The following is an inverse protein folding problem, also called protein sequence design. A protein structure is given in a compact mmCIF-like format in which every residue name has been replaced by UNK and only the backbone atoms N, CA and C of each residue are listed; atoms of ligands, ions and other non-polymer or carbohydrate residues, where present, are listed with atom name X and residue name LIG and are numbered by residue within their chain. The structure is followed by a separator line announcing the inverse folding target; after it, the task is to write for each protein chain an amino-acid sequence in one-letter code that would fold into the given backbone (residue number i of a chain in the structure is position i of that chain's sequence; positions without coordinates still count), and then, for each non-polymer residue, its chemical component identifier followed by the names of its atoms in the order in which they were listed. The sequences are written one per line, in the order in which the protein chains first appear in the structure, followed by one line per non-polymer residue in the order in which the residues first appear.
data_IF_025401187497
#
_entry.id   IF_025401187497
#
_cell.length_a   1.000
_cell.length_b   1.000
_cell.length_c   1.000
_cell.angle_alpha   90.00
_cell.angle_beta   90.00
_cell.angle_gamma   90.00
#
_symmetry.space_group_name_H-M   'P 1'
#
loop_
_entity.id
_entity.type
_entity.pdbx_description
1 polymer ?
#
# COMPACT_ATOMS: atom_id res chain seq x y z
N UNK A 1 3.05 26.91 31.14
CA UNK A 1 2.66 25.25 31.18
C UNK A 1 3.78 24.23 30.21
N UNK A 2 5.11 24.73 30.25
CA UNK A 2 6.20 24.44 29.99
C UNK A 2 6.42 23.98 28.34
N UNK A 3 7.51 23.67 27.94
CA UNK A 3 7.94 23.03 26.61
C UNK A 3 6.89 22.01 25.51
N UNK A 4 7.05 20.77 27.06
CA UNK A 4 5.77 19.75 26.60
C UNK A 4 4.19 20.41 26.04
N UNK A 5 4.11 21.23 26.64
CA UNK A 5 2.55 21.30 26.18
C UNK A 5 2.02 21.87 25.14
N UNK A 6 3.54 22.05 24.13
CA UNK A 6 3.27 22.13 22.87
C UNK A 6 3.82 20.87 21.81
N UNK A 7 2.66 20.58 21.24
CA UNK A 7 2.63 19.43 20.99
C UNK A 7 2.58 19.48 18.77
N UNK A 8 3.71 19.63 18.62
CA UNK A 8 3.80 19.96 16.67
C UNK A 8 3.34 18.99 15.82
N UNK A 9 1.46 19.18 15.60
CA UNK A 9 1.26 18.20 14.93
C UNK A 9 1.09 18.19 13.29
N UNK A 10 1.69 16.98 13.14
CA UNK A 10 1.94 17.56 11.58
C UNK A 10 1.89 16.54 10.51
N UNK A 11 1.29 16.23 9.49
CA UNK A 11 1.91 15.17 8.26
C UNK A 11 1.31 15.02 7.02
N UNK A 12 2.45 14.54 5.96
CA UNK A 12 2.33 15.12 4.25
C UNK A 12 2.39 16.35 4.27
N UNK A 13 1.29 17.13 3.51
CA UNK A 13 2.26 18.01 2.54
C UNK A 13 2.84 17.78 1.37
N UNK A 14 4.07 18.92 1.44
CA UNK A 14 4.93 19.15 0.97
C UNK A 14 6.37 18.27 1.84
N UNK A 15 6.70 17.18 0.81
CA UNK A 15 7.48 15.98 1.20
C UNK A 15 8.90 16.30 1.03
N UNK A 16 9.47 17.24 1.02
CA UNK A 16 10.88 17.64 0.65
C UNK A 16 11.06 17.79 2.14
N UNK A 17 12.95 16.82 2.45
CA UNK A 17 13.36 16.55 3.10
C UNK A 17 13.68 17.64 4.27
N UNK A 18 13.91 19.15 3.98
CA UNK A 18 13.83 20.88 4.67
C UNK A 18 12.79 20.73 4.94
N UNK A 19 11.43 20.42 4.20
CA UNK A 19 10.59 21.28 4.72
C UNK A 19 9.59 20.25 6.13
N UNK A 20 9.41 19.12 5.71
CA UNK A 20 9.09 17.81 6.17
C UNK A 20 9.38 17.65 7.53
N UNK A 21 11.05 17.56 7.58
CA UNK A 21 11.76 16.98 8.42
C UNK A 21 12.31 17.90 9.45
N UNK A 22 12.47 19.71 9.36
CA UNK A 22 12.83 20.52 9.82
C UNK A 22 11.99 20.87 10.64
N UNK A 23 10.78 20.27 10.73
CA UNK A 23 10.06 20.60 11.88
C UNK A 23 10.37 19.63 13.57
N UNK A 24 10.95 18.99 13.28
CA UNK A 24 11.46 17.48 13.99
C UNK A 24 12.78 18.83 14.81
N UNK A 25 13.71 19.23 13.82
CA UNK A 25 14.52 20.29 14.80
C UNK A 25 14.31 21.07 15.66
N UNK A 26 12.85 22.11 15.08
CA UNK A 26 12.63 23.28 16.05
C UNK A 26 11.82 22.28 17.24
N UNK A 27 11.24 21.02 17.29
CA UNK A 27 10.48 20.08 17.98
C UNK A 27 11.85 19.62 18.88
N UNK A 28 12.84 19.32 18.56
CA UNK A 28 13.73 18.86 19.54
C UNK A 28 14.59 19.97 19.90
N UNK A 29 15.16 20.72 19.36
CA UNK A 29 15.54 22.56 20.19
C UNK A 29 15.03 22.75 21.22
N UNK A 30 13.56 23.31 21.13
CA UNK A 30 12.87 23.44 22.13
C UNK A 30 11.99 22.32 23.06
N UNK A 31 12.58 21.45 23.38
CA UNK A 31 12.24 20.57 23.91
C UNK A 31 10.32 19.97 24.04
N UNK A 32 9.90 20.49 22.95
CA UNK A 32 8.67 20.08 22.68
C UNK A 32 7.75 18.45 22.48
N UNK A 33 6.72 18.08 23.03
CA UNK A 33 6.14 16.92 23.14
C UNK A 33 6.77 16.31 21.45
N UNK A 34 7.34 14.97 21.31
CA UNK A 34 7.69 14.19 20.74
C UNK A 34 6.62 14.10 19.84
N UNK A 35 6.47 13.16 18.97
CA UNK A 35 5.49 13.03 17.87
C UNK A 35 5.60 11.32 17.57
N UNK A 36 4.65 10.44 17.84
CA UNK A 36 4.44 8.86 17.77
C UNK A 36 3.73 9.08 16.05
N UNK A 37 4.22 8.52 14.66
CA UNK A 37 3.74 8.80 13.82
C UNK A 37 3.09 6.99 13.53
N UNK A 38 1.22 6.73 13.64
CA UNK A 38 1.07 5.32 13.77
C UNK A 38 -0.13 5.70 12.67
N UNK A 39 -0.47 6.91 12.30
CA UNK A 39 -1.54 6.44 11.02
C UNK A 39 -1.09 6.55 9.18
N UNK A 40 -1.61 6.47 8.48
CA UNK A 40 -1.59 6.47 7.09
C UNK A 40 -0.48 5.73 6.59
N UNK A 41 1.26 6.28 6.65
CA UNK A 41 2.00 5.92 6.09
C UNK A 41 2.38 4.64 6.44
N UNK A 42 2.02 4.67 8.10
CA UNK A 42 2.77 3.81 9.01
C UNK A 42 2.31 2.44 9.31
N UNK A 43 0.62 2.68 8.79
CA UNK A 43 -0.07 1.49 8.80
C UNK A 43 0.44 0.56 7.27
N UNK A 44 0.03 1.33 6.54
CA UNK A 44 0.54 0.90 5.27
C UNK A 44 1.80 -0.32 5.10
N UNK A 45 3.12 0.71 5.53
CA UNK A 45 4.42 -0.30 5.83
C UNK A 45 3.71 -1.86 6.62
N UNK A 46 3.56 -1.66 7.84
CA UNK A 46 3.09 -2.55 8.27
C UNK A 46 2.33 -3.41 7.71
N UNK A 47 1.13 -3.06 6.94
CA UNK A 47 0.58 -4.29 5.87
C UNK A 47 0.87 -5.05 4.66
N UNK A 48 2.08 -3.99 4.35
CA UNK A 48 2.90 -4.52 3.15
C UNK A 48 4.04 -5.47 3.95
N UNK A 49 4.67 -5.20 4.77
CA UNK A 49 5.84 -5.66 5.35
C UNK A 49 5.63 -6.90 6.39
N UNK A 50 4.05 -6.98 6.22
CA UNK A 50 3.67 -8.44 7.21
C UNK A 50 3.66 -9.60 5.91
N UNK A 51 2.79 -8.88 5.31
CA UNK A 51 3.14 -9.62 3.94
C UNK A 51 4.11 -9.95 3.34
N UNK A 52 5.12 -9.41 3.15
CA UNK A 52 6.62 -9.39 2.30
C UNK A 52 7.87 -9.75 3.12
N UNK A 53 7.51 -9.52 4.32
CA UNK A 53 8.51 -9.98 5.62
C UNK A 53 9.70 -8.24 5.70
N UNK A 54 9.31 -7.29 4.32
CA UNK A 54 10.59 -6.10 4.32
C UNK A 54 9.99 -5.14 3.83
N UNK A 55 10.05 -3.78 3.73
CA UNK A 55 9.30 -2.42 3.26
C UNK A 55 9.74 -2.23 1.36
N UNK A 56 11.11 -2.84 1.24
CA UNK A 56 10.88 -2.94 -0.32
C UNK A 56 10.52 -4.01 -1.39
N UNK A 57 9.81 -3.30 -2.13
CA UNK A 57 8.92 -3.99 -3.37
C UNK A 57 9.48 -3.76 -4.47
N UNK A 58 9.15 -4.91 -5.51
CA UNK A 58 10.00 -4.67 -6.96
C UNK A 58 10.52 -3.26 -7.53
N UNK A 59 11.57 -3.02 -7.72
CA UNK A 59 11.97 -1.33 -8.54
C UNK A 59 10.55 -0.93 -9.77
N UNK A 60 10.34 0.17 -9.39
CA UNK A 60 9.35 0.99 -10.09
C UNK A 60 9.45 1.25 -11.34
N UNK A 61 10.77 0.78 -12.04
CA UNK A 61 11.32 0.84 -13.43
C UNK A 61 11.07 -0.17 -14.29
N UNK A 62 10.99 -1.01 -13.35
CA UNK A 62 10.47 -2.54 -13.79
C UNK A 62 9.21 -2.94 -14.53
N UNK A 63 7.91 -1.86 -13.84
CA UNK A 63 6.85 -1.62 -14.39
C UNK A 63 6.88 -1.18 -15.90
N UNK A 64 8.01 -1.27 -16.45
CA UNK A 64 7.93 -0.68 -18.39
C UNK A 64 7.85 -2.21 -18.40
N UNK A 65 8.50 -2.99 -18.16
CA UNK A 65 8.36 -4.54 -18.37
C UNK A 65 7.10 -5.75 -18.15
N UNK A 66 6.26 -4.87 -17.39
CA UNK A 66 4.93 -5.99 -17.31
C UNK A 66 4.08 -5.89 -18.56
N UNK A 67 3.55 -7.65 -18.62
CA UNK A 67 2.54 -7.49 -19.04
C UNK A 67 1.06 -7.03 -18.61
N UNK A 68 0.71 -6.83 -17.20
CA UNK A 68 -0.60 -6.09 -16.83
C UNK A 68 0.19 -5.25 -15.71
N UNK A 69 -0.18 -3.98 -15.41
CA UNK A 69 0.50 -3.13 -14.32
C UNK A 69 -1.23 -3.09 -13.51
N UNK A 70 -1.34 -2.96 -12.49
CA UNK A 70 -2.48 -3.03 -11.57
C UNK A 70 -2.36 -1.79 -10.73
N UNK A 71 -3.16 -0.42 -11.06
CA UNK A 71 -2.74 0.79 -9.94
C UNK A 71 -4.10 0.79 -8.78
N UNK A 72 -3.59 0.39 -7.60
CA UNK A 72 -4.45 0.63 -6.76
C UNK A 72 -4.42 1.61 -5.73
N UNK A 73 -5.06 1.95 -5.45
CA UNK A 73 -5.71 3.79 -4.41
C UNK A 73 -4.48 4.76 -4.10
N UNK A 74 -4.22 4.72 -5.68
CA UNK A 74 -3.51 6.49 -6.10
C UNK A 74 -4.12 6.51 -6.94
N UNK A 75 -3.38 8.06 -7.11
CA UNK A 75 -3.96 8.60 -8.35
C UNK A 75 -2.39 9.02 -9.07
N UNK A 76 -1.51 7.94 -9.56
CA UNK A 76 -0.35 7.92 -10.18
C UNK A 76 -0.49 9.07 -11.16
N UNK A 77 -1.61 9.81 -12.40
CA UNK A 77 -1.21 10.71 -13.11
C UNK A 77 -0.93 12.15 -12.55
N UNK A 78 -1.54 12.46 -11.10
CA UNK A 78 -1.55 13.50 -10.54
C UNK A 78 -0.67 13.79 -9.28
N UNK A 79 -0.03 12.22 -9.05
CA UNK A 79 0.83 12.35 -7.82
C UNK A 79 1.83 11.62 -7.75
N UNK A 80 2.37 10.92 -8.74
CA UNK A 80 2.94 10.06 -9.47
C UNK A 80 3.52 9.92 -10.42
N UNK A 81 4.02 11.12 -11.12
CA UNK A 81 4.69 11.39 -12.85
C UNK A 81 5.34 10.00 -13.21
N UNK A 82 6.44 9.96 -12.58
CA UNK A 82 7.06 8.59 -12.93
C UNK A 82 6.83 7.57 -13.21
N UNK A 83 5.78 7.49 -11.98
CA UNK A 83 4.93 5.66 -12.44
C UNK A 83 4.24 5.64 -13.49
N UNK A 84 3.35 6.85 -13.77
CA UNK A 84 2.46 6.92 -15.42
C UNK A 84 3.41 7.02 -16.89
N UNK A 85 4.58 7.26 -16.41
CA UNK A 85 5.84 7.14 -17.33
C UNK A 85 6.34 5.67 -17.68
N UNK A 86 6.37 4.87 -16.85
CA UNK A 86 6.72 3.21 -16.82
C UNK A 86 5.58 2.73 -17.13
N UNK A 87 3.93 3.26 -16.80
CA UNK A 87 2.99 2.18 -17.39
C UNK A 87 2.42 2.68 -19.22
N UNK A 88 3.45 3.64 -19.29
CA UNK A 88 3.20 4.29 -21.15
C UNK A 88 4.16 3.32 -21.69
N UNK A 89 5.72 3.22 -20.81
CA UNK A 89 6.02 2.18 -21.27
C UNK A 89 5.70 1.16 -21.96
N UNK A 90 5.23 0.36 -20.60
CA UNK A 90 4.73 -1.06 -20.70
C UNK A 90 3.60 -1.51 -22.06
N UNK A 91 2.54 -0.48 -22.07
CA UNK A 91 1.74 -0.32 -22.64
C UNK A 91 2.42 0.06 -24.61
N UNK A 92 2.99 0.66 -24.52
CA UNK A 92 4.03 0.89 -25.60
C UNK A 92 5.04 -0.07 -26.73
N UNK A 93 4.91 -0.98 -25.46
CA UNK A 93 6.73 -2.19 -25.73
C UNK A 93 6.07 -3.56 -25.74
N UNK A 94 4.81 -3.59 -24.97
CA UNK A 94 4.32 -5.00 -24.29
C UNK A 94 3.27 -4.74 -24.90
N UNK A 95 2.41 -3.96 -25.08
CA UNK A 95 1.00 -4.14 -25.43
C UNK A 95 0.26 -4.18 -23.88
N UNK A 96 0.86 -3.67 -22.53
CA UNK A 96 0.21 -4.03 -21.05
C UNK A 96 -1.41 -3.74 -21.00
N UNK A 97 -2.25 -4.45 -20.46
CA UNK A 97 -3.29 -4.03 -19.40
C UNK A 97 -3.15 -3.03 -18.49
N UNK A 98 -3.83 -1.98 -18.43
CA UNK A 98 -3.83 -0.82 -17.11
C UNK A 98 -5.02 -1.13 -16.40
N UNK A 99 -4.70 -1.84 -15.48
CA UNK A 99 -5.72 -1.97 -14.32
C UNK A 99 -5.47 -1.13 -13.44
N UNK A 100 -6.98 -0.21 -12.88
CA UNK A 100 -7.08 0.98 -11.62
C UNK A 100 -8.27 0.60 -10.86
N UNK A 101 -7.48 0.46 -9.24
CA UNK A 101 -8.48 0.01 -8.63
C UNK A 101 -8.31 1.36 -7.52
N UNK A 102 -9.87 1.95 -7.81
CA UNK A 102 -9.92 3.51 -6.90
C UNK A 102 -11.52 3.60 -6.50
N UNK A 103 -12.08 3.70 -5.50
CA UNK A 103 -13.02 4.76 -5.74
C UNK A 103 -13.86 5.70 -6.04
N UNK A 104 -13.15 6.46 -7.11
CA UNK A 104 -13.02 7.53 -7.72
C UNK A 104 -12.46 7.35 -8.97
N UNK A 105 -13.28 8.00 -10.11
CA UNK A 105 -12.74 7.67 -11.67
C UNK A 105 -11.78 8.64 -11.67
N UNK A 106 -10.60 9.29 -11.36
CA UNK A 106 -9.75 9.95 -11.11
C UNK A 106 -8.79 10.32 -12.68
N UNK A 107 -7.74 11.01 -12.61
CA UNK A 107 -7.19 10.91 -13.90
C UNK A 107 -6.51 9.66 -14.75
N UNK A 108 -6.21 8.78 -13.73
CA UNK A 108 -5.21 7.70 -13.80
C UNK A 108 -6.39 6.25 -14.10
N UNK A 109 -7.71 6.72 -13.48
CA UNK A 109 -8.65 5.73 -13.93
C UNK A 109 -9.27 5.60 -15.63
N UNK A 110 -9.33 7.28 -15.87
CA UNK A 110 -9.83 7.92 -17.33
C UNK A 110 -8.74 6.96 -18.05
N UNK A 111 -7.49 6.53 -17.68
CA UNK A 111 -6.57 6.16 -18.82
C UNK A 111 -6.36 4.72 -19.08
N UNK A 112 -7.06 3.82 -17.89
CA UNK A 112 -7.09 2.75 -17.71
C UNK A 112 -7.86 1.61 -18.57
N UNK A 113 -8.10 0.34 -19.01
CA UNK A 113 -8.29 -0.11 -19.95
C UNK A 113 -9.39 -0.85 -19.15
N UNK A 114 -9.15 -0.92 -17.66
CA UNK A 114 -10.36 -1.69 -16.69
C UNK A 114 -10.30 -0.52 -15.50
N UNK A 115 -11.37 -0.19 -15.20
CA UNK A 115 -11.30 0.92 -13.61
C UNK A 115 -12.85 -0.07 -12.56
N UNK A 116 -12.30 -0.77 -11.79
CA UNK A 116 -13.24 -1.15 -10.67
C UNK A 116 -13.38 -0.05 -9.47
N UNK A 117 -14.30 0.06 -9.49
CA UNK A 117 -14.62 1.41 -8.34
C UNK A 117 -15.25 0.58 -7.52
N UNK A 118 -14.05 -0.07 -6.42
CA UNK A 118 -14.39 -0.50 -5.25
C UNK A 118 -15.27 0.91 -4.02
N UNK A 119 -16.23 0.21 -3.18
CA UNK A 119 -16.37 1.20 -1.96
C UNK A 119 -15.14 1.58 -1.51
N UNK A 120 -15.00 2.61 -0.64
CA UNK A 120 -13.56 2.98 0.85
C UNK A 120 -13.79 1.61 1.36
N UNK A 121 -12.45 1.15 1.72
CA UNK A 121 -12.39 0.33 2.82
C UNK A 121 -12.24 -1.22 2.72
N UNK A 122 -12.74 -1.09 1.32
CA UNK A 122 -13.71 -2.84 1.09
C UNK A 122 -11.94 -3.68 0.37
N UNK A 123 -11.28 -2.72 -0.04
CA UNK A 123 -9.54 -3.35 -0.85
C UNK A 123 -9.67 -5.06 -0.35
N UNK A 124 -9.65 -5.30 0.97
CA UNK A 124 -9.58 -6.79 1.29
C UNK A 124 -10.31 -7.38 0.99
N UNK A 125 -11.68 -7.10 1.03
CA UNK A 125 -12.73 -8.21 0.64
C UNK A 125 -12.76 -8.29 -1.39
N UNK A 126 -11.87 -7.12 -1.53
CA UNK A 126 -11.75 -7.67 -3.21
C UNK A 126 -10.29 -8.24 -3.63
N UNK A 127 -8.97 -8.07 -2.50
CA UNK A 127 -8.16 -9.03 -2.91
C UNK A 127 -8.64 -10.39 -2.44
N UNK A 128 -9.03 -10.93 -1.22
CA UNK A 128 -9.47 -11.92 -1.18
C UNK A 128 -10.27 -12.91 -1.90
N UNK A 129 -11.64 -12.14 -2.62
CA UNK A 129 -12.12 -12.76 -4.12
C UNK A 129 -11.16 -13.13 -5.00
N UNK A 130 -10.10 -12.26 -5.21
CA UNK A 130 -9.38 -12.33 -6.24
C UNK A 130 -8.59 -13.71 -5.93
N UNK A 131 -7.80 -13.83 -4.64
CA UNK A 131 -6.88 -15.23 -4.55
C UNK A 131 -7.89 -16.24 -4.95
N UNK A 132 -8.93 -16.27 -3.61
CA UNK A 132 -10.20 -17.35 -3.76
C UNK A 132 -10.14 -17.82 -5.25
N UNK A 133 -10.25 -17.03 -6.74
CA UNK A 133 -10.47 -17.58 -7.86
C UNK A 133 -9.17 -17.90 -8.28
N UNK A 134 -7.39 -17.48 -7.90
CA UNK A 134 -7.08 -18.11 -8.00
C UNK A 134 -6.95 -19.48 -7.66
N UNK A 135 -6.99 -19.70 -6.72
CA UNK A 135 -7.31 -21.22 -5.91
C UNK A 135 -8.34 -22.05 -6.31
N UNK A 136 -9.10 -21.35 -6.62
CA UNK A 136 -10.85 -22.35 -7.11
C UNK A 136 -10.53 -23.02 -8.70
N UNK A 137 -9.76 -21.82 -9.48
CA UNK A 137 -9.25 -22.45 -10.76
C UNK A 137 -7.85 -22.77 -11.16
N UNK A 138 -7.31 -23.43 -10.06
CA UNK A 138 -5.62 -23.90 -10.59
C UNK A 138 -5.11 -22.56 -11.75
N UNK A 139 -4.83 -21.46 -10.92
CA UNK A 139 -4.35 -20.16 -11.33
C UNK A 139 -3.33 -20.15 -10.35
N UNK A 140 -3.44 -20.35 -9.06
CA UNK A 140 -2.37 -20.22 -7.67
C UNK A 140 -1.26 -20.95 -7.88
N UNK A 141 -0.14 -20.46 -7.76
CA UNK A 141 1.27 -20.43 -7.88
C UNK A 141 1.99 -21.67 -7.01
N UNK A 142 1.70 -22.66 -6.84
CA UNK A 142 1.46 -23.59 -5.32
C UNK A 142 3.59 -23.86 -5.08
N UNK A 143 4.11 -24.11 -6.19
CA UNK A 143 5.10 -24.20 -6.14
C UNK A 143 6.05 -22.86 -5.95
N UNK A 144 5.82 -21.96 -5.84
CA UNK A 144 6.23 -20.32 -5.48
C UNK A 144 5.73 -20.83 -4.42
N UNK A 145 4.50 -20.81 -3.54
CA UNK A 145 3.81 -20.57 -1.84
C UNK A 145 4.63 -21.41 -1.12
N UNK A 146 4.67 -22.93 -1.63
CA UNK A 146 5.64 -23.77 -0.86
C UNK A 146 6.86 -23.59 -0.50
N UNK A 147 7.48 -22.78 -1.55
CA UNK A 147 8.74 -22.46 -1.16
C UNK A 147 9.23 -21.22 -0.48
N UNK A 148 8.19 -20.00 -0.37
CA UNK A 148 8.39 -18.56 0.21
C UNK A 148 7.15 -18.37 0.82
N UNK A 149 6.21 -18.55 0.97
CA UNK A 149 5.20 -18.63 2.07
C UNK A 149 5.15 -19.08 3.13
N UNK A 150 4.25 -18.53 4.20
CA UNK A 150 4.82 -19.43 5.36
C UNK A 150 3.21 -20.33 5.94
N UNK A 151 2.44 -19.72 5.03
CA UNK A 151 1.24 -20.60 5.58
C UNK A 151 0.47 -20.79 4.39
N UNK A 152 0.55 -21.52 3.08
CA UNK A 152 -0.45 -21.28 1.89
C UNK A 152 -1.65 -21.91 1.88
N UNK A 153 -1.47 -22.82 2.52
CA UNK A 153 -3.31 -24.24 3.10
C UNK A 153 -3.87 -23.44 3.96
N UNK A 154 -3.54 -22.54 4.68
CA UNK A 154 -4.07 -21.89 5.64
C UNK A 154 -5.06 -20.99 5.14
N UNK A 155 -3.87 -19.65 4.35
CA UNK A 155 -4.58 -18.87 3.22
C UNK A 155 -5.88 -19.42 2.50
N UNK A 156 -5.62 -20.85 1.46
CA UNK A 156 -6.45 -21.58 0.98
C UNK A 156 -7.86 -21.64 1.63
N UNK A 157 -7.69 -22.39 2.69
CA UNK A 157 -8.57 -22.60 3.74
C UNK A 157 -9.48 -21.42 4.56
N UNK A 158 -8.58 -20.47 4.27
CA UNK A 158 -9.70 -19.37 4.91
C UNK A 158 -10.32 -18.51 3.68
N UNK A 159 -9.77 -18.43 2.16
CA UNK A 159 -10.28 -18.17 1.06
C UNK A 159 -11.75 -18.85 0.84
N UNK A 160 -11.67 -20.17 1.13
CA UNK A 160 -12.65 -20.87 0.32
C UNK A 160 -14.10 -20.23 0.67
N UNK A 161 -14.63 -19.11 1.65
CA UNK A 161 -15.65 -18.78 1.83
C UNK A 161 -15.88 -17.22 1.29
N UNK A 162 -14.81 -16.59 0.75
CA UNK A 162 -14.66 -15.26 0.27
C UNK A 162 -14.73 -15.04 -1.04
N UNK A 163 -15.26 -15.69 -1.59
CA UNK A 163 -15.74 -15.80 -3.11
C UNK A 163 -16.24 -14.39 -3.89
N UNK A 164 -16.47 -14.36 -5.13
CA UNK A 164 -16.58 -13.08 -6.01
C UNK A 164 -18.35 -13.00 -4.81
N UNK A 165 -19.33 -13.79 -4.83
CA UNK A 165 -20.57 -13.80 -4.75
C UNK A 165 -20.26 -13.15 -3.10
N UNK A 166 -19.98 -13.09 -2.25
CA UNK A 166 -19.04 -13.35 -0.80
C UNK A 166 -18.71 -11.56 -0.96
N UNK A 167 -17.72 -11.28 -1.56
CA UNK A 167 -17.20 -10.10 -2.02
C UNK A 167 -18.06 -8.84 -3.42
N UNK A 168 -18.89 -8.97 -3.80
CA UNK A 168 -19.89 -8.20 -4.88
C UNK A 168 -20.48 -7.48 -3.82
N UNK A 169 -21.39 -7.75 -2.94
CA UNK A 169 -22.52 -6.76 -1.62
C UNK A 169 -21.07 -5.85 -1.15
N UNK A 170 -20.08 -6.34 -0.91
CA UNK A 170 -19.50 -5.52 0.28
C UNK A 170 -18.52 -4.52 -0.48
N UNK A 171 -17.49 -4.64 -1.52
CA UNK A 171 -17.22 -3.96 -2.72
C UNK A 171 -17.97 -3.27 -3.26
N UNK A 172 -19.25 -3.35 -4.03
CA UNK A 172 -19.67 -3.13 -4.64
C UNK A 172 -19.74 -3.05 -6.47
N UNK A 173 -18.72 -4.11 -6.67
CA UNK A 173 -18.53 -4.59 -7.95
C UNK A 173 -19.29 -5.44 -7.96
N UNK A 174 -19.81 -5.74 -9.14
CA UNK A 174 -19.99 -7.44 -9.57
C UNK A 174 -18.99 -8.16 -9.79
N UNK A 175 -20.25 -9.72 -9.87
CA UNK A 175 -18.92 -11.01 -10.06
C UNK A 175 -18.54 -10.71 -11.09
N UNK A 176 -18.92 -10.52 -11.91
CA UNK A 176 -18.31 -10.51 -13.57
C UNK A 176 -16.87 -9.50 -13.28
N UNK A 177 -17.28 -8.47 -13.44
CA UNK A 177 -16.06 -7.76 -12.86
C UNK A 177 -14.99 -8.14 -11.72
N UNK A 178 -15.56 -8.79 -10.74
CA UNK A 178 -14.17 -9.82 -9.39
C UNK A 178 -13.63 -10.57 -10.60
N UNK A 179 -14.46 -11.77 -11.27
CA UNK A 179 -14.27 -12.84 -11.92
C UNK A 179 -13.02 -12.09 -13.04
N UNK A 180 -13.34 -11.07 -14.18
CA UNK A 180 -12.51 -11.14 -14.95
C UNK A 180 -11.78 -10.42 -14.61
N UNK A 181 -11.07 -9.77 -13.66
CA UNK A 181 -9.96 -9.06 -12.61
C UNK A 181 -8.84 -10.35 -12.02
N UNK A 182 -9.44 -11.26 -11.68
CA UNK A 182 -9.08 -12.37 -11.14
C UNK A 182 -8.27 -13.03 -12.48
N UNK A 183 -9.53 -13.54 -12.90
CA UNK A 183 -8.68 -14.34 -14.25
C UNK A 183 -7.54 -13.50 -14.99
N UNK A 184 -7.90 -12.12 -15.38
CA UNK A 184 -6.92 -11.52 -16.27
C UNK A 184 -5.39 -11.50 -15.16
N UNK A 185 -5.35 -11.44 -13.62
CA UNK A 185 -4.34 -11.63 -12.92
C UNK A 185 -3.48 -12.99 -13.01
N UNK A 186 -4.49 -13.92 -12.63
CA UNK A 186 -4.11 -15.68 -12.88
C UNK A 186 -3.05 -15.98 -14.35
N UNK A 187 -3.68 -15.56 -15.31
CA UNK A 187 -3.16 -15.98 -16.57
C UNK A 187 -1.96 -14.99 -16.97
N UNK A 188 -1.51 -13.82 -16.56
CA UNK A 188 -0.69 -12.86 -16.86
C UNK A 188 0.52 -13.12 -15.82
N UNK A 189 1.79 -13.67 -16.21
CA UNK A 189 2.61 -13.61 -15.07
C UNK A 189 3.20 -12.72 -14.48
N UNK A 190 3.41 -12.28 -15.55
CA UNK A 190 4.23 -10.26 -15.27
C UNK A 190 3.15 -9.53 -14.78
N UNK A 191 2.46 -9.45 -13.73
CA UNK A 191 1.75 -8.50 -12.95
C UNK A 191 2.16 -7.95 -11.95
N UNK A 192 2.36 -6.08 -12.32
CA UNK A 192 3.13 -5.37 -11.62
C UNK A 192 1.81 -4.66 -10.67
N UNK A 193 2.02 -4.77 -9.17
CA UNK A 193 0.90 -4.07 -8.49
C UNK A 193 1.84 -2.90 -8.19
N UNK A 194 1.13 -1.44 -8.51
CA UNK A 194 1.68 -0.40 -7.79
C UNK A 194 0.27 0.05 -6.52
N UNK A 195 0.84 -0.57 -5.38
CA UNK A 195 -0.01 -0.21 -4.33
C UNK A 195 0.29 1.45 -3.50
N UNK A 196 -1.19 2.10 -3.63
CA UNK A 196 -0.85 3.37 -2.93
C UNK A 196 -1.17 3.45 -1.34
N UNK A 197 -1.86 4.62 -1.07
CA UNK A 197 -1.45 4.91 0.21
C UNK A 197 -3.72 5.09 0.34
N UNK A 198 -3.76 4.84 -0.47
CA UNK A 198 -5.56 4.77 -0.64
C UNK A 198 -6.17 3.56 0.29
N UNK A 199 -5.57 2.91 0.71
CA UNK A 199 -5.08 1.69 1.91
C UNK A 199 -5.78 2.01 2.76
N UNK A 200 -4.80 2.82 3.62
CA UNK A 200 -5.41 3.89 4.98
C UNK A 200 -6.00 4.71 4.88
N UNK A 201 -6.87 4.54 3.99
CA UNK A 201 -7.41 6.23 4.13
C UNK A 201 -9.07 5.48 5.01
N UNK A 202 -8.86 3.91 5.78
CA UNK A 202 -9.75 3.76 5.81
C UNK A 202 -9.32 2.93 6.99
N UNK A 203 -10.55 2.09 8.26
CA UNK A 203 -10.01 1.57 9.51
C UNK A 203 -9.48 0.30 9.29
N UNK A 204 -9.16 -0.02 8.01
CA UNK A 204 -8.63 -2.01 7.94
C UNK A 204 -7.75 -1.95 7.26
N UNK A 205 -7.06 -0.85 7.11
CA UNK A 205 -5.87 -0.06 6.21
C UNK A 205 -4.54 -1.21 5.94
N UNK A 206 -4.19 -1.59 6.91
CA UNK A 206 -3.21 -2.45 7.23
C UNK A 206 -3.28 -3.80 6.44
N UNK A 207 -4.75 -4.38 7.30
CA UNK A 207 -5.08 -5.86 6.57
C UNK A 207 -5.84 -5.65 5.02
N UNK A 208 -5.91 -4.92 4.53
CA UNK A 208 -6.19 -4.42 2.77
C UNK A 208 -5.23 -4.26 2.16
N UNK A 209 -4.20 -3.78 2.89
CA UNK A 209 -2.80 -3.69 2.31
C UNK A 209 -2.10 -4.73 1.83
N UNK A 210 -1.78 -6.00 2.69
CA UNK A 210 -1.55 -7.65 3.40
C UNK A 210 -2.36 -8.37 2.28
N UNK A 211 -3.62 -8.09 2.11
CA UNK A 211 -4.34 -8.89 1.52
C UNK A 211 -3.95 -8.16 -0.11
N UNK A 212 -3.92 -7.39 -0.38
CA UNK A 212 -3.38 -6.93 -1.71
C UNK A 212 -2.29 -7.38 -1.69
N UNK A 213 -1.09 -7.43 -1.37
CA UNK A 213 0.29 -7.68 -1.56
C UNK A 213 0.30 -9.02 -1.76
N UNK A 214 -0.67 -9.84 -1.01
CA UNK A 214 -0.66 -11.28 -1.26
C UNK A 214 -0.96 -12.04 -2.69
N UNK A 215 -1.98 -11.10 -3.28
CA UNK A 215 -2.34 -11.55 -4.47
C UNK A 215 -0.91 -11.88 -5.38
N UNK A 216 0.18 -11.17 -5.19
CA UNK A 216 1.61 -11.50 -5.86
C UNK A 216 2.24 -12.66 -5.25
N UNK A 217 2.23 -12.83 -4.46
CA UNK A 217 2.76 -14.14 -3.89
C UNK A 217 1.33 -15.46 -4.10
N UNK A 218 0.12 -15.34 -4.04
CA UNK A 218 -0.37 -16.71 -4.53
C UNK A 218 -0.48 -16.88 -6.31
N UNK A 219 -0.21 -15.43 -7.37
CA UNK A 219 -0.09 -15.70 -8.40
C UNK A 219 1.34 -16.00 -8.84
N UNK A 220 2.12 -16.01 -8.04
CA UNK A 220 3.85 -16.14 -7.99
C UNK A 220 4.31 -15.27 -8.89
N UNK A 221 3.98 -14.00 -8.83
CA UNK A 221 3.90 -12.83 -9.94
C UNK A 221 5.77 -11.95 -9.31
N UNK A 222 6.11 -12.79 -8.24
CA UNK A 222 7.34 -11.98 -7.90
C UNK A 222 8.58 -12.86 -8.37
N UNK A 223 8.51 -13.72 -9.20
CA UNK A 223 9.66 -14.60 -10.01
C UNK A 223 9.73 -14.07 -11.34
N UNK A 224 9.13 -13.32 -11.74
CA UNK A 224 8.89 -12.67 -13.20
C UNK A 224 9.21 -11.30 -12.97
N UNK A 225 10.82 -10.75 -13.76
CA UNK A 225 10.83 -9.30 -13.96
C UNK A 225 9.76 -8.74 -14.54
N UNK A 226 9.44 -7.34 -13.88
CA UNK A 226 8.20 -6.41 -14.41
C UNK A 226 7.10 -7.45 -13.44
N UNK A 227 6.91 -8.30 -12.86
CA UNK A 227 6.21 -8.88 -11.99
C UNK A 227 5.84 -8.31 -10.44
N UNK A 228 5.19 -8.58 -9.39
CA UNK A 228 4.84 -8.39 -7.98
C UNK A 228 4.37 -7.04 -7.62
N UNK A 229 4.84 -7.07 -6.28
CA UNK A 229 4.30 -5.44 -5.74
C UNK A 229 5.30 -4.77 -5.23
N UNK A 230 4.59 -3.39 -5.46
CA UNK A 230 5.62 -1.96 -4.82
C UNK A 230 5.00 -1.22 -4.32
N UNK A 231 5.19 -1.03 -3.25
CA UNK A 231 3.81 0.17 -2.37
C UNK A 231 5.02 1.62 -1.96
N UNK A 232 6.34 1.59 -1.41
CA UNK A 232 6.64 3.04 -1.68
C UNK A 232 8.53 2.76 -1.46
N UNK A 233 9.31 3.76 -2.18
CA UNK A 233 10.53 3.99 -2.08
C UNK A 233 11.27 3.97 -0.60
N UNK A 234 10.80 3.95 0.53
CA UNK A 234 11.13 4.02 1.89
C UNK A 234 12.32 3.05 2.12
N UNK A 235 12.18 1.92 2.05
CA UNK A 235 13.12 0.43 1.94
C UNK A 235 14.08 0.85 1.40
N UNK A 236 14.02 1.67 0.54
CA UNK A 236 15.22 1.55 -0.57
C UNK A 236 16.60 2.22 -0.35
N UNK A 237 16.32 3.48 0.51
CA UNK A 237 17.30 4.48 0.66
C UNK A 237 17.25 4.85 1.93
N UNK A 238 18.53 4.66 2.49
CA UNK A 238 18.88 4.63 4.02
C UNK A 238 19.47 6.42 4.24
N UNK A 239 18.77 7.19 4.61
CA UNK A 239 19.15 8.99 4.76
C UNK A 239 19.43 9.29 6.25
N UNK A 240 20.89 9.53 5.98
CA UNK A 240 21.35 10.40 7.12
C UNK A 240 20.69 11.82 7.67
N UNK A 241 19.50 11.52 8.49
CA UNK A 241 18.24 12.97 8.46
C UNK A 241 19.20 14.04 9.60
N UNK A 242 20.15 13.70 10.55
CA UNK A 242 20.58 13.89 11.64
C UNK A 242 20.56 15.85 11.79
N UNK A 243 21.39 16.27 10.86
CA UNK A 243 21.48 17.60 10.93
C UNK A 243 20.29 18.42 10.63
N UNK A 244 19.00 17.72 9.74
CA UNK A 244 18.00 18.47 9.32
C UNK A 244 17.17 18.49 10.61
N UNK A 245 16.85 17.28 11.26
CA UNK A 245 15.81 17.06 12.46
C UNK A 245 16.54 17.32 13.74
N UNK A 246 17.79 17.94 13.65
CA UNK A 246 18.44 17.95 14.82
C UNK A 246 18.74 17.23 16.02
N UNK A 247 19.03 15.93 15.55
CA UNK A 247 19.29 14.75 16.42
C UNK A 247 20.35 15.14 17.87
N UNK A 248 21.33 16.04 17.52
CA UNK A 248 21.87 16.63 18.99
C UNK A 248 21.07 17.36 19.85
N UNK A 249 20.05 17.51 19.45
CA UNK A 249 19.34 17.88 20.64
C UNK A 249 17.90 17.39 20.94
N UNK A 250 18.08 16.07 20.48
CA UNK A 250 17.09 14.92 21.07
C UNK A 250 16.79 14.63 22.03
N UNK A 251 16.30 14.73 23.12
CA UNK A 251 15.93 14.41 24.43
C UNK A 251 14.77 13.09 24.29
N UNK A 252 15.36 11.92 24.99
CA UNK A 252 14.08 10.88 24.72
C UNK A 252 13.80 10.88 26.29
N UNK A 253 13.61 11.88 27.31
CA UNK A 253 13.05 11.93 28.19
C UNK A 253 11.47 12.65 27.71
N UNK A 254 11.60 13.75 27.03
CA UNK A 254 10.58 14.34 26.33
C UNK A 254 9.11 13.26 26.23
N UNK A 255 8.16 13.86 26.71
CA UNK A 255 7.13 13.05 26.37
C UNK A 255 6.22 12.26 25.07
N UNK A 256 6.18 11.37 24.76
CA UNK A 256 5.85 11.19 23.08
C UNK A 256 4.36 10.53 23.00
N UNK A 257 3.65 11.45 22.30
CA UNK A 257 2.53 11.39 22.20
C UNK A 257 2.13 10.85 20.70
N UNK A 258 1.22 9.62 20.69
CA UNK A 258 0.70 9.03 19.89
C UNK A 258 -0.93 9.92 18.90
N UNK A 259 -0.05 9.74 17.58
CA UNK A 259 -0.97 10.79 16.69
C UNK A 259 -2.44 10.19 16.40
N UNK A 260 -2.61 8.80 16.33
CA UNK A 260 -4.00 8.29 16.22
C UNK A 260 -4.83 8.35 17.57
N UNK A 261 -4.53 8.89 18.99
CA UNK A 261 -5.08 9.23 20.02
C UNK A 261 -5.15 10.58 20.17
N UNK A 262 -5.32 11.40 19.18
CA UNK A 262 -5.52 12.60 19.48
C UNK A 262 -6.36 13.38 20.15
N UNK A 263 -7.59 12.67 20.22
CA UNK A 263 -8.93 13.06 21.28
C UNK A 263 -8.97 12.61 22.48
N UNK A 264 -8.71 11.68 22.99
CA UNK A 264 -7.54 11.41 24.34
C UNK A 264 -6.84 12.27 24.94
N UNK A 265 -5.58 12.31 24.14
CA UNK A 265 -4.67 13.33 24.61
C UNK A 265 -5.00 14.48 24.67
N UNK A 266 -6.33 15.32 24.11
CA UNK A 266 -6.50 16.72 24.23
C UNK A 266 -7.96 16.27 25.05
N UNK A 267 -8.40 15.22 25.76
CA UNK A 267 -9.49 15.62 26.33
C UNK A 267 -8.46 15.17 27.91
N UNK A 268 -7.42 14.77 28.24
CA UNK A 268 -6.77 14.56 29.26
C UNK A 268 -6.51 13.14 29.80
N UNK A 269 -7.10 12.02 28.72
CA UNK A 269 -7.30 10.56 28.94
C UNK A 269 -6.03 10.37 29.43
N UNK A 270 -5.50 9.83 30.88
CA UNK A 270 -4.57 9.10 31.19
C UNK A 270 -3.83 8.21 29.67
N UNK A 271 -2.77 8.07 29.16
CA UNK A 271 -2.61 6.82 28.52
C UNK A 271 -1.57 5.87 29.47
#
# INVERSE_FOLDING_TARGET
YGAESVWPYYFAGTMGLLQRDGTNRLRNAKGYSLFHTTICVNMAWLGFEAGTGKLQGVDPREMAKSDLVVIWGTNAAATQVNVMHHVVQARKRRGATIVVIDPYRNATARKADMHLCVRPGTDGALACAVMHVLFRDGMADWEYMERYADSPHELEAHLKSRGPDWASPITGLSVEEIEAFAKMVGITKRTYFRLGFGFTRSRNGPVNMHAAASIATVSGAWQYEGGGAFKNNEGIYSWNKSLIEGKEHYDPSVRLLDQSRIGAILTGDKQ
#
